data_IF_216694039525
#
_entry.id   IF_216694039525
#
_cell.length_a   1.000
_cell.length_b   1.000
_cell.length_c   1.000
_cell.angle_alpha   90.00
_cell.angle_beta   90.00
_cell.angle_gamma   90.00
#
_symmetry.space_group_name_H-M   'P 1'
#
loop_
_entity.id
_entity.type
_entity.pdbx_description
1 polymer ?
#
# COMPACT_ATOMS: atom_id res chain seq x y z
N UNK A 1 -7.58 16.78 -0.76
CA UNK A 1 -6.66 15.92 -1.14
C UNK A 1 -5.89 15.19 0.21
N UNK A 2 -5.94 13.60 -0.32
CA UNK A 2 -5.21 12.27 0.68
C UNK A 2 -4.24 12.48 0.68
N UNK A 3 -3.78 12.37 1.78
CA UNK A 3 -1.83 12.57 2.06
C UNK A 3 -2.50 11.36 3.29
N UNK A 4 -1.56 10.00 2.71
CA UNK A 4 -1.32 8.75 3.94
C UNK A 4 -0.32 9.20 5.18
N UNK A 5 -0.88 9.42 6.22
CA UNK A 5 -0.41 9.97 7.70
C UNK A 5 0.03 8.94 8.08
N UNK A 6 0.92 9.03 8.96
CA UNK A 6 2.11 7.44 9.53
C UNK A 6 1.24 6.43 10.28
N UNK A 7 -0.15 6.31 10.44
CA UNK A 7 -0.89 5.16 11.05
C UNK A 7 -1.66 5.17 9.77
N UNK A 8 -2.00 5.56 8.43
CA UNK A 8 -2.76 5.20 8.07
C UNK A 8 -1.68 4.82 7.03
N UNK A 9 -0.44 5.14 6.76
CA UNK A 9 0.36 3.96 5.85
C UNK A 9 1.15 2.83 6.83
N UNK A 10 0.67 2.66 7.53
CA UNK A 10 1.24 1.45 8.55
C UNK A 10 0.30 0.78 8.49
N UNK A 11 -0.92 0.88 8.25
CA UNK A 11 -2.57 -0.01 8.22
C UNK A 11 -2.42 -0.38 7.13
N UNK A 12 -1.93 0.07 5.86
CA UNK A 12 -2.13 0.25 4.75
C UNK A 12 -0.58 -0.59 4.12
N UNK A 13 0.43 -0.54 4.59
CA UNK A 13 1.14 -1.75 4.25
C UNK A 13 1.38 -3.13 4.66
N UNK A 14 0.39 -2.91 6.02
CA UNK A 14 0.25 -4.14 6.47
C UNK A 14 -0.56 -5.04 5.71
N UNK A 15 -1.61 -3.99 5.17
CA UNK A 15 -2.88 -4.93 4.16
C UNK A 15 -1.71 -5.19 3.12
N UNK A 16 -1.44 -4.58 2.81
CA UNK A 16 -0.61 -4.91 1.26
C UNK A 16 0.75 -6.09 1.49
N UNK A 17 0.82 -6.24 2.76
CA UNK A 17 2.11 -7.39 2.81
C UNK A 17 1.63 -8.57 3.21
N UNK A 18 0.19 -8.29 3.73
CA UNK A 18 -0.62 -9.87 3.88
C UNK A 18 -0.74 -10.97 2.60
N UNK A 19 -1.37 -9.37 1.71
CA UNK A 19 -1.85 -10.16 0.15
C UNK A 19 -0.88 -10.14 -0.66
N UNK A 20 0.58 -9.51 -0.26
CA UNK A 20 1.77 -10.25 -1.04
C UNK A 20 2.15 -11.50 -0.23
N UNK A 21 2.41 -11.97 0.92
CA UNK A 21 2.39 -13.12 1.12
C UNK A 21 2.03 -13.92 0.98
N UNK A 22 0.29 -13.81 0.59
CA UNK A 22 -0.48 -14.49 0.23
C UNK A 22 -0.69 -15.19 -1.62
N UNK A 23 0.48 -14.12 -2.09
CA UNK A 23 1.11 -14.49 -3.57
C UNK A 23 0.64 -13.19 -4.48
N UNK A 24 -0.20 -12.28 -3.65
CA UNK A 24 -0.86 -11.61 -4.74
C UNK A 24 0.11 -10.36 -5.19
N UNK A 25 0.23 -9.78 -6.50
CA UNK A 25 0.76 -9.13 -7.24
C UNK A 25 0.65 -7.52 -6.39
N UNK A 26 1.79 -6.65 -6.48
CA UNK A 26 1.28 -5.19 -5.84
C UNK A 26 0.62 -4.77 -6.65
N UNK A 27 0.55 -4.23 -7.82
CA UNK A 27 -0.20 -3.88 -8.78
C UNK A 27 -1.54 -4.21 -8.44
N UNK A 28 -2.10 -5.32 -8.78
CA UNK A 28 -2.89 -5.84 -8.19
C UNK A 28 -3.79 -5.81 -7.14
N UNK A 29 -3.22 -5.43 -6.06
CA UNK A 29 -3.66 -5.45 -4.63
C UNK A 29 -3.77 -3.56 -4.71
N UNK A 30 -3.05 -2.80 -5.64
CA UNK A 30 -3.46 -0.90 -5.73
C UNK A 30 -4.95 -1.39 -6.71
N UNK A 31 -5.01 -1.65 -7.08
CA UNK A 31 -6.25 -1.54 -7.97
C UNK A 31 -7.32 -1.98 -7.51
N UNK A 32 -7.46 -2.65 -5.56
CA UNK A 32 -8.52 -2.59 -5.22
C UNK A 32 -8.64 -1.34 -4.18
N UNK A 33 -7.67 -0.23 -4.72
CA UNK A 33 -7.98 1.37 -4.05
C UNK A 33 -7.45 1.88 -4.60
N UNK A 34 -8.49 2.50 -5.50
CA UNK A 34 -8.45 3.24 -6.07
C UNK A 34 -8.45 5.17 -5.98
N UNK A 35 -8.93 4.67 -4.55
CA UNK A 35 -8.54 6.23 -3.71
C UNK A 35 -6.88 6.25 -3.58
N UNK A 36 -6.43 5.48 -3.35
CA UNK A 36 -4.81 5.32 -3.30
C UNK A 36 -4.23 6.59 -4.58
N UNK A 37 -3.23 7.37 -4.22
CA UNK A 37 -2.37 8.55 -4.80
C UNK A 37 -1.39 7.42 -5.34
N UNK A 38 -0.58 8.40 -6.40
CA UNK A 38 0.40 7.19 -6.68
C UNK A 38 1.64 7.95 -5.96
N UNK A 39 1.53 8.79 -5.47
CA UNK A 39 2.66 9.04 -3.84
C UNK A 39 2.34 8.54 -2.66
N UNK A 40 0.67 7.97 -2.39
CA UNK A 40 0.91 6.59 -1.22
C UNK A 40 1.26 5.16 -1.85
N UNK A 41 0.86 4.62 -3.27
CA UNK A 41 1.62 3.58 -3.41
C UNK A 41 3.11 3.71 -3.13
N UNK A 42 3.48 4.94 -3.40
CA UNK A 42 5.05 5.00 -3.70
C UNK A 42 5.50 4.21 -1.90
N UNK A 43 5.09 5.26 -0.99
CA UNK A 43 5.20 5.57 0.10
C UNK A 43 5.28 4.13 1.02
N UNK A 44 4.23 3.11 0.29
CA UNK A 44 3.41 2.01 1.02
C UNK A 44 5.11 1.10 0.43
N UNK A 45 5.16 0.82 -1.47
CA UNK A 45 6.21 0.15 -1.66
C UNK A 45 7.29 0.44 -0.45
N UNK A 46 8.22 1.84 -0.64
CA UNK A 46 8.63 1.70 0.18
C UNK A 46 9.15 1.38 1.48
N UNK A 47 8.34 1.53 2.01
CA UNK A 47 8.22 0.54 3.41
C UNK A 47 8.08 -1.06 3.29
N UNK A 48 7.17 -1.51 2.45
CA UNK A 48 7.46 -2.58 1.96
C UNK A 48 8.84 -3.56 1.86
N UNK A 49 9.66 -2.34 1.07
CA UNK A 49 11.28 -2.81 0.48
C UNK A 49 11.95 -2.57 1.99
N UNK A 50 11.80 -2.32 3.07
CA UNK A 50 12.40 -1.94 4.10
C UNK A 50 12.97 -3.01 4.87
#
# INVERSE_FOLDING_TARGET
>A
METLNALKLRIMTRAFKIRIAAGEVFEDIAADYPSLTTDGLEAIKAELEK
#
